data_IF_065154481382
#
_entry.id   IF_065154481382
#
_cell.length_a   1.000
_cell.length_b   1.000
_cell.length_c   1.000
_cell.angle_alpha   90.00
_cell.angle_beta   90.00
_cell.angle_gamma   90.00
#
_symmetry.space_group_name_H-M   'P 1'
#
loop_
_entity.id
_entity.type
_entity.pdbx_description
1 polymer ?
#
# COMPACT_ATOMS: atom_id res chain seq x y z
N UNK A 1 22.81 7.90 67.16
CA UNK A 1 21.24 7.90 67.80
C UNK A 1 20.51 8.63 66.40
N UNK A 2 19.00 7.61 66.01
CA UNK A 2 18.33 8.31 65.22
C UNK A 2 18.28 8.90 64.07
N UNK A 3 18.55 7.79 62.39
CA UNK A 3 17.53 7.51 61.68
C UNK A 3 16.84 8.62 61.32
N UNK A 4 17.10 8.73 59.88
CA UNK A 4 16.10 9.10 59.00
C UNK A 4 16.27 8.24 57.22
N UNK A 5 15.77 6.99 57.56
CA UNK A 5 15.46 6.44 56.37
C UNK A 5 14.47 6.89 55.20
N UNK A 6 14.54 8.27 54.01
CA UNK A 6 13.26 7.93 53.40
C UNK A 6 13.94 8.69 52.07
N UNK A 7 14.08 8.45 50.78
CA UNK A 7 14.35 8.77 49.44
C UNK A 7 14.40 7.24 48.55
N UNK A 8 13.46 6.42 49.05
CA UNK A 8 13.14 5.54 47.72
C UNK A 8 11.48 5.92 47.24
N UNK A 9 11.37 6.74 46.96
CA UNK A 9 10.15 7.23 45.70
C UNK A 9 10.67 7.87 44.56
N UNK A 10 11.42 7.84 43.54
CA UNK A 10 11.20 8.38 42.48
C UNK A 10 11.69 6.69 41.02
N UNK A 11 10.85 6.26 41.07
CA UNK A 11 11.08 4.57 40.20
C UNK A 11 9.62 4.19 39.87
N UNK A 12 8.57 4.94 39.58
CA UNK A 12 7.47 4.91 38.56
C UNK A 12 6.75 5.30 37.96
N UNK A 13 7.73 6.26 36.90
CA UNK A 13 6.72 7.19 36.25
C UNK A 13 6.59 6.05 34.92
N UNK A 14 5.76 6.31 34.67
CA UNK A 14 5.52 5.97 32.86
C UNK A 14 6.11 4.19 32.78
N UNK A 15 5.15 3.46 32.71
CA UNK A 15 4.88 1.67 32.52
C UNK A 15 3.57 1.90 32.54
N UNK A 16 2.11 3.07 32.59
CA UNK A 16 1.15 2.84 32.17
C UNK A 16 1.34 2.32 30.58
N UNK A 17 0.90 1.43 30.50
CA UNK A 17 0.87 1.05 29.13
C UNK A 17 -0.45 1.99 28.42
N UNK A 18 0.41 2.97 27.88
CA UNK A 18 -1.07 3.41 26.52
C UNK A 18 -1.57 2.14 25.98
N UNK A 19 -2.68 2.32 26.64
CA UNK A 19 -3.65 0.99 25.68
C UNK A 19 -3.29 1.37 24.73
N UNK A 20 -2.88 0.16 23.66
CA UNK A 20 -2.25 0.80 22.49
C UNK A 20 -3.28 0.33 21.94
N UNK A 21 -3.60 1.15 21.22
CA UNK A 21 -4.66 1.46 20.30
C UNK A 21 -4.88 0.60 19.10
N UNK A 22 -5.25 -0.54 19.24
CA UNK A 22 -5.22 -2.03 18.37
C UNK A 22 -6.27 -2.21 18.08
N UNK A 23 -5.98 -2.48 16.45
CA UNK A 23 -7.51 -2.72 15.86
C UNK A 23 -6.63 -3.98 15.17
N UNK A 24 -7.50 -4.81 14.48
CA UNK A 24 -7.33 -5.84 13.71
C UNK A 24 -9.08 -6.27 12.53
N UNK A 25 -8.37 -6.27 10.90
CA UNK A 25 -9.26 -6.25 10.01
C UNK A 25 -10.24 -7.27 9.81
N UNK A 26 -10.12 -8.49 10.71
CA UNK A 26 -11.09 -10.18 10.52
C UNK A 26 -11.91 -9.30 12.02
N UNK A 27 -12.17 -8.15 12.42
CA UNK A 27 -13.25 -7.75 13.41
C UNK A 27 -14.00 -6.94 12.51
N UNK A 28 -15.52 -7.25 12.65
CA UNK A 28 -16.42 -6.35 12.00
C UNK A 28 -16.78 -5.38 12.79
N UNK A 29 -17.11 -3.78 13.05
CA UNK A 29 -17.57 -2.89 13.40
C UNK A 29 -18.23 -1.69 12.46
N UNK A 30 -18.63 -0.85 13.60
CA UNK A 30 -19.47 0.20 13.04
C UNK A 30 -18.82 0.63 11.07
N UNK A 31 -17.36 0.84 11.69
CA UNK A 31 -16.98 1.77 10.52
C UNK A 31 -16.09 0.63 9.95
N UNK A 32 -15.95 -0.64 10.07
CA UNK A 32 -15.49 -1.59 9.36
C UNK A 32 -16.38 -2.82 8.91
N UNK A 33 -16.71 -3.49 7.89
CA UNK A 33 -17.09 -4.91 7.15
C UNK A 33 -16.47 -6.06 6.70
N UNK A 34 -15.04 -5.33 6.34
CA UNK A 34 -14.60 -6.53 5.52
C UNK A 34 -13.38 -7.16 5.98
N UNK A 35 -13.46 -8.38 6.28
CA UNK A 35 -12.99 -9.27 7.09
C UNK A 35 -12.17 -10.76 5.97
N UNK A 36 -12.18 -11.50 6.77
CA UNK A 36 -11.50 -12.76 6.01
C UNK A 36 -12.65 -13.38 4.70
N UNK A 37 -14.18 -13.08 5.30
CA UNK A 37 -14.92 -13.28 4.67
C UNK A 37 -15.20 -12.91 3.59
N UNK A 38 -14.84 -12.23 3.25
CA UNK A 38 -14.17 -11.35 1.84
C UNK A 38 -13.36 -11.65 1.09
N UNK A 39 -12.42 -12.48 1.76
CA UNK A 39 -11.49 -13.09 0.68
C UNK A 39 -12.21 -14.61 0.13
N UNK A 40 -11.33 -15.08 -1.12
CA UNK A 40 -11.67 -15.58 -1.88
C UNK A 40 -11.49 -17.14 -0.64
N UNK A 41 -12.41 -17.94 -1.22
CA UNK A 41 -13.25 -19.44 -0.39
C UNK A 41 -11.52 -20.10 -0.72
N UNK A 42 -10.98 -20.11 -1.38
CA UNK A 42 -9.34 -20.47 -1.81
C UNK A 42 -7.95 -19.81 -1.01
N UNK A 43 -8.08 -18.65 -0.39
CA UNK A 43 -7.47 -18.24 0.39
C UNK A 43 -7.25 -18.69 1.76
N UNK A 44 -5.81 -19.78 1.61
CA UNK A 44 -5.09 -20.37 2.50
C UNK A 44 -5.26 -19.86 4.39
N UNK A 45 -5.28 -20.94 4.78
CA UNK A 45 -5.40 -20.74 6.34
C UNK A 45 -4.41 -19.59 6.45
N UNK A 46 -3.24 -20.19 6.56
CA UNK A 46 -1.91 -19.15 7.02
C UNK A 46 -2.25 -17.50 6.22
N UNK A 47 -3.11 -16.84 5.40
CA UNK A 47 -2.92 -16.14 4.56
C UNK A 47 -4.02 -15.52 5.46
N UNK A 48 -4.71 -16.16 5.94
CA UNK A 48 -5.87 -15.46 7.07
C UNK A 48 -5.87 -15.25 8.50
N UNK A 49 -4.75 -15.99 8.72
CA UNK A 49 -4.10 -15.56 10.20
C UNK A 49 -3.46 -14.36 10.42
N UNK A 50 -2.85 -14.27 9.14
CA UNK A 50 -1.71 -13.45 8.78
C UNK A 50 -2.30 -11.83 8.35
N UNK A 51 -3.75 -12.15 7.55
CA UNK A 51 -4.99 -11.24 7.43
C UNK A 51 -5.77 -10.63 8.95
N UNK A 52 -5.88 -11.67 9.72
CA UNK A 52 -6.26 -11.42 11.07
C UNK A 52 -5.03 -11.05 11.82
N UNK A 53 -4.07 -10.69 11.46
CA UNK A 53 -3.16 -10.32 12.82
C UNK A 53 -3.67 -8.98 13.38
N UNK A 54 -3.41 -8.59 14.41
CA UNK A 54 -3.34 -7.04 15.22
C UNK A 54 -2.74 -5.73 14.42
N UNK A 55 -3.21 -4.81 14.80
CA UNK A 55 -2.41 -3.34 14.03
C UNK A 55 -2.34 -2.72 15.06
N UNK A 56 -1.17 -2.21 15.76
CA UNK A 56 -1.10 -1.81 16.65
C UNK A 56 -1.15 0.09 16.28
N UNK A 57 -2.13 0.95 16.15
CA UNK A 57 -2.59 1.78 15.51
C UNK A 57 -3.54 2.11 15.99
N UNK A 58 -3.77 3.46 16.59
CA UNK A 58 -5.34 4.31 16.78
C UNK A 58 -6.39 3.76 15.27
N UNK A 59 -7.60 3.82 16.37
CA UNK A 59 -8.49 3.61 15.45
C UNK A 59 -9.13 4.41 14.66
N UNK A 60 -8.75 5.76 14.77
CA UNK A 60 -8.84 6.69 13.42
C UNK A 60 -8.55 5.98 12.19
N UNK A 61 -7.13 5.74 12.03
CA UNK A 61 -6.91 5.27 10.56
C UNK A 61 -7.97 3.95 9.89
N UNK A 62 -9.03 3.12 11.05
CA UNK A 62 -9.49 2.05 10.57
C UNK A 62 -10.96 3.30 10.24
N UNK A 63 -11.04 4.41 10.76
CA UNK A 63 -12.36 5.23 10.35
C UNK A 63 -11.91 6.24 9.17
N UNK A 64 -10.74 6.26 9.04
CA UNK A 64 -10.53 6.85 7.81
C UNK A 64 -10.33 6.24 6.81
N UNK A 65 -9.97 4.92 6.53
CA UNK A 65 -10.10 4.13 5.63
C UNK A 65 -11.21 3.19 5.14
N UNK A 66 -12.41 3.08 6.49
CA UNK A 66 -13.64 1.86 6.43
C UNK A 66 -14.99 2.88 6.62
N UNK A 67 -14.71 4.03 7.00
CA UNK A 67 -15.62 4.51 8.18
C UNK A 67 -16.48 5.64 6.81
N UNK A 68 -17.96 5.10 6.68
CA UNK A 68 -18.59 5.93 5.77
C UNK A 68 -20.19 6.58 6.65
N UNK A 69 -19.04 6.46 8.12
CA UNK A 69 -20.11 7.68 8.82
C UNK A 69 -20.01 9.52 8.63
N UNK A 70 -21.37 9.95 8.01
CA UNK A 70 -21.24 11.12 7.73
C UNK A 70 -20.59 12.26 9.17
N UNK A 71 -20.75 11.59 10.31
CA UNK A 71 -20.54 12.62 11.78
C UNK A 71 -19.52 12.40 11.89
N UNK A 72 -18.36 11.56 11.06
CA UNK A 72 -16.86 11.42 11.65
C UNK A 72 -15.77 12.18 10.36
N UNK A 73 -15.79 13.22 11.73
CA UNK A 73 -14.29 14.69 11.00
C UNK A 73 -13.91 14.55 11.80
N UNK A 74 -12.56 13.81 11.97
CA UNK A 74 -11.10 13.77 12.39
C UNK A 74 -10.61 15.10 12.66
N UNK A 75 -10.50 15.18 13.77
CA UNK A 75 -9.69 16.16 14.81
C UNK A 75 -7.86 16.38 14.24
N UNK A 76 -7.35 17.25 14.61
CA UNK A 76 -5.93 17.34 14.77
C UNK A 76 -5.28 16.39 15.97
N UNK A 77 -5.86 16.58 16.68
CA UNK A 77 -5.58 15.55 18.17
C UNK A 77 -6.18 14.08 17.76
N UNK A 78 -6.78 14.03 17.11
CA UNK A 78 -7.14 12.47 16.36
C UNK A 78 -5.70 11.30 15.59
N UNK A 79 -5.46 12.72 14.23
CA UNK A 79 -4.13 12.40 13.29
C UNK A 79 -3.34 12.09 14.58
N UNK A 80 -2.80 13.10 15.40
CA UNK A 80 -1.73 13.27 16.76
C UNK A 80 -1.50 11.80 17.28
N UNK A 81 -2.39 11.04 17.68
CA UNK A 81 -2.83 9.95 18.54
C UNK A 81 -2.60 9.08 17.59
N UNK A 82 -2.35 9.08 16.28
CA UNK A 82 -2.78 7.96 14.81
C UNK A 82 -1.08 7.93 14.50
N UNK A 83 -0.95 8.90 13.88
CA UNK A 83 0.44 9.66 13.63
C UNK A 83 1.57 8.92 14.35
N UNK A 84 1.95 8.21 14.66
CA UNK A 84 3.15 7.68 16.18
C UNK A 84 3.83 6.65 15.19
N UNK A 85 5.22 6.57 15.54
CA UNK A 85 5.91 5.94 14.63
C UNK A 85 5.60 4.08 14.96
N UNK A 86 4.65 3.87 16.23
CA UNK A 86 3.95 2.82 16.44
C UNK A 86 3.24 1.96 15.60
N UNK A 87 2.19 3.02 15.28
CA UNK A 87 1.19 2.77 13.88
C UNK A 87 2.01 2.19 12.43
N UNK A 88 2.89 3.43 12.43
CA UNK A 88 3.92 2.96 10.72
C UNK A 88 4.05 1.93 11.15
N UNK A 89 5.11 1.44 11.86
CA UNK A 89 5.85 0.20 11.78
C UNK A 89 5.12 -0.85 11.95
N UNK A 90 3.98 -1.04 13.21
CA UNK A 90 3.09 -1.83 12.89
C UNK A 90 2.21 -2.04 11.68
N UNK A 91 1.84 -1.35 11.04
CA UNK A 91 1.00 -1.53 9.68
C UNK A 91 2.18 -1.75 8.28
N UNK A 92 3.09 -1.28 8.58
CA UNK A 92 4.73 -1.82 7.70
C UNK A 92 4.74 -3.37 8.25
N UNK A 93 4.95 -3.95 9.05
CA UNK A 93 5.54 -5.17 9.25
C UNK A 93 3.97 -6.07 9.44
N UNK A 94 2.90 -5.25 9.21
CA UNK A 94 1.57 -6.35 8.80
C UNK A 94 1.59 -6.76 7.54
N UNK A 95 1.89 -5.68 6.51
CA UNK A 95 1.63 -5.82 5.21
C UNK A 95 2.60 -6.77 4.50
N UNK A 96 3.86 -6.63 5.24
CA UNK A 96 5.20 -7.48 5.24
C UNK A 96 4.74 -9.52 5.53
N UNK A 97 3.81 -9.53 6.79
CA UNK A 97 3.38 -10.24 6.80
C UNK A 97 2.65 -11.23 6.16
N UNK A 98 1.27 -10.18 5.55
CA UNK A 98 0.55 -10.58 5.00
C UNK A 98 1.10 -11.03 3.49
N UNK A 99 1.71 -10.30 3.21
CA UNK A 99 2.58 -10.57 1.74
C UNK A 99 3.32 -11.81 1.63
N UNK A 100 3.88 -12.06 3.10
CA UNK A 100 4.68 -13.31 2.95
C UNK A 100 3.65 -14.63 3.48
N UNK A 101 2.74 -14.81 3.88
CA UNK A 101 1.76 -15.45 4.14
C UNK A 101 1.13 -16.07 2.97
N UNK A 102 0.70 -15.10 2.31
CA UNK A 102 -0.09 -14.92 1.18
C UNK A 102 0.03 -14.96 -0.45
N UNK A 103 0.94 -15.95 -0.41
CA UNK A 103 2.04 -15.99 -1.76
C UNK A 103 1.59 -17.50 -2.43
N UNK A 104 0.04 -17.54 -2.69
CA UNK A 104 -0.39 -18.81 -3.53
C UNK A 104 -1.21 -18.14 -4.43
N UNK A 105 -1.47 -18.43 -5.41
CA UNK A 105 -2.80 -18.17 -6.21
C UNK A 105 -3.64 -17.98 -6.55
N UNK A 106 -4.57 -18.77 -5.19
CA UNK A 106 -6.08 -18.34 -4.62
C UNK A 106 -5.83 -17.43 -3.50
N UNK A 107 -5.13 -17.02 -3.13
CA UNK A 107 -4.73 -15.81 -1.77
C UNK A 107 -5.34 -14.54 -2.51
N UNK A 108 -6.40 -14.61 -2.72
CA UNK A 108 -7.25 -13.34 -3.62
C UNK A 108 -8.08 -12.51 -2.23
N UNK A 109 -7.97 -11.42 -2.12
CA UNK A 109 -9.33 -10.25 -2.02
C UNK A 109 -10.20 -10.22 -2.58
N UNK A 110 -11.26 -10.04 -2.68
CA UNK A 110 -12.26 -9.48 -3.44
C UNK A 110 -12.62 -8.27 -3.73
N UNK A 111 -12.86 -7.53 -5.02
CA UNK A 111 -12.62 -6.50 -5.53
C UNK A 111 -15.18 -6.06 -5.87
N UNK A 112 -14.72 -5.37 -5.24
CA UNK A 112 -16.10 -4.63 -5.40
C UNK A 112 -16.60 -4.38 -7.37
N UNK A 113 -17.13 -5.21 -8.12
CA UNK A 113 -17.29 -4.74 -9.24
C UNK A 113 -19.30 -5.47 -9.34
N UNK A 114 -20.00 -3.90 -9.49
CA UNK A 114 -21.30 -4.07 -9.53
C UNK A 114 -21.57 -4.72 -7.71
N UNK A 115 -22.95 -4.86 -8.16
CA UNK A 115 -23.15 -5.95 -7.22
C UNK A 115 -22.45 -7.42 -6.37
N UNK A 116 -21.40 -7.71 -6.77
CA UNK A 116 -20.51 -8.82 -6.88
C UNK A 116 -18.97 -8.84 -6.61
N UNK A 117 -18.36 -9.52 -5.99
CA UNK A 117 -16.79 -9.41 -5.44
C UNK A 117 -16.10 -10.57 -6.65
N UNK A 118 -15.09 -9.99 -7.52
CA UNK A 118 -14.28 -10.35 -7.84
C UNK A 118 -13.23 -10.61 -7.38
N UNK A 119 -12.64 -11.76 -7.00
CA UNK A 119 -11.03 -12.00 -6.41
C UNK A 119 -10.15 -12.06 -7.57
N UNK A 120 -9.30 -10.76 -7.67
CA UNK A 120 -8.20 -10.34 -8.22
C UNK A 120 -7.22 -9.71 -7.22
N UNK A 121 -7.47 -9.09 -6.55
CA UNK A 121 -6.34 -8.30 -5.74
C UNK A 121 -6.18 -9.39 -4.67
N UNK A 122 -4.51 -9.25 -4.79
CA UNK A 122 -3.59 -9.64 -3.73
C UNK A 122 -4.13 -9.42 -2.45
N UNK A 123 -4.10 -10.28 -1.39
CA UNK A 123 -4.86 -9.76 -0.07
C UNK A 123 -4.26 -8.78 0.72
N UNK A 124 -3.12 -8.66 0.21
CA UNK A 124 -1.96 -7.55 0.95
C UNK A 124 -2.44 -5.96 0.56
N UNK A 125 -3.10 -6.06 -0.59
CA UNK A 125 -3.63 -4.92 -1.37
C UNK A 125 -4.67 -4.27 -0.30
N UNK A 126 -5.35 -5.14 1.10
CA UNK A 126 -6.55 -4.47 1.77
C UNK A 126 -4.93 -3.41 2.59
N UNK A 127 -4.30 -4.35 3.31
CA UNK A 127 -3.35 -3.42 4.01
C UNK A 127 -2.44 -2.44 3.61
N UNK A 128 -2.06 -2.19 2.31
CA UNK A 128 -1.58 -0.98 1.84
C UNK A 128 -2.11 0.25 1.30
N UNK A 129 -3.67 -0.34 1.23
CA UNK A 129 -4.90 1.06 1.40
C UNK A 129 -4.61 1.62 2.86
N UNK A 130 -4.45 0.86 3.61
CA UNK A 130 -4.57 1.49 5.10
C UNK A 130 -2.72 1.90 4.75
N UNK A 131 -1.95 1.73 4.79
CA UNK A 131 -0.24 2.57 4.48
C UNK A 131 -0.68 3.39 3.50
N UNK A 132 -1.43 3.34 2.17
CA UNK A 132 -1.69 4.42 2.00
C UNK A 132 -2.30 6.08 2.64
N UNK A 133 -3.67 5.74 3.53
CA UNK A 133 -4.32 6.65 4.08
C UNK A 133 -3.15 6.83 5.00
N UNK A 134 -2.55 5.82 5.63
CA UNK A 134 -1.90 6.59 6.66
C UNK A 134 -1.26 8.01 6.77
N UNK A 135 0.19 7.59 5.61
CA UNK A 135 0.84 8.28 4.86
C UNK A 135 0.46 9.45 4.60
N UNK A 136 -0.84 9.79 3.63
CA UNK A 136 -1.26 11.28 3.03
C UNK A 136 -2.14 11.61 4.41
N UNK A 137 -2.86 10.96 5.55
CA UNK A 137 -3.49 11.75 6.92
C UNK A 137 -2.03 12.23 7.48
N UNK A 138 -1.31 11.70 7.72
CA UNK A 138 0.23 11.98 8.55
C UNK A 138 0.79 13.06 8.08
N UNK A 139 0.51 13.15 6.48
CA UNK A 139 1.19 14.27 5.76
C UNK A 139 1.15 15.93 6.67
N UNK A 140 2.18 16.22 6.77
CA UNK A 140 1.99 17.77 7.48
C UNK A 140 2.55 18.73 6.40
N UNK A 141 2.17 20.30 6.30
CA UNK A 141 2.82 21.45 6.02
C UNK A 141 3.22 22.34 6.97
N UNK A 142 4.49 22.24 7.80
CA UNK A 142 4.61 22.94 8.99
C UNK A 142 4.06 22.12 9.92
N UNK A 143 3.27 22.59 10.89
CA UNK A 143 2.55 22.46 12.19
C UNK A 143 1.03 21.02 12.01
N UNK A 144 0.94 21.74 10.50
CA UNK A 144 -1.13 21.45 10.40
C UNK A 144 -0.95 20.03 9.54
N UNK A 145 -1.70 19.27 9.52
CA UNK A 145 -2.21 17.66 8.98
C UNK A 145 -2.48 18.41 7.46
N UNK A 146 -2.06 17.90 6.55
CA UNK A 146 -2.64 18.51 5.36
C UNK A 146 -3.73 17.65 5.10
N UNK A 147 -4.30 16.61 5.52
CA UNK A 147 -5.76 15.87 5.65
C UNK A 147 -6.91 16.60 6.17
N UNK A 148 -6.46 17.69 6.59
CA UNK A 148 -7.51 19.12 7.69
C UNK A 148 -7.49 20.07 6.50
N UNK A 149 -7.14 20.16 5.96
CA UNK A 149 -6.81 21.65 5.24
C UNK A 149 -6.65 21.09 3.82
N UNK A 150 -6.40 20.38 2.94
CA UNK A 150 -6.13 19.58 1.77
C UNK A 150 -6.42 18.49 1.42
N UNK A 151 -7.60 17.87 0.71
CA UNK A 151 -8.32 18.29 -0.34
C UNK A 151 -9.20 19.53 0.42
N UNK A 152 -10.07 20.88 0.13
CA UNK A 152 -11.26 21.09 0.25
C UNK A 152 -12.22 20.64 -1.47
N UNK A 153 -13.11 20.69 -0.80
CA UNK A 153 -14.36 20.32 -1.08
C UNK A 153 -14.73 20.43 -3.25
N UNK A 154 -14.10 21.73 -3.54
CA UNK A 154 -14.28 22.34 -4.69
C UNK A 154 -13.30 21.83 -5.37
N UNK A 155 -11.78 21.65 -5.08
CA UNK A 155 -10.57 22.00 -5.51
C UNK A 155 -9.94 20.66 -5.31
N UNK A 156 -10.61 19.27 -5.33
CA UNK A 156 -10.21 18.11 -4.42
C UNK A 156 -9.13 17.38 -5.69
N UNK A 157 -8.22 17.26 -4.90
CA UNK A 157 -7.14 16.86 -6.00
C UNK A 157 -6.74 18.20 -7.42
N UNK A 158 -7.47 19.21 -7.32
CA UNK A 158 -6.77 19.94 -8.45
C UNK A 158 -4.85 19.72 -8.75
N UNK A 159 -5.15 19.95 -9.93
CA UNK A 159 -3.66 18.98 -10.51
C UNK A 159 -3.07 20.37 -11.00
N UNK A 160 -3.59 21.53 -11.45
CA UNK A 160 -2.65 22.86 -11.09
C UNK A 160 -2.59 23.53 -10.38
N UNK A 161 -1.62 23.45 -8.99
CA UNK A 161 -1.37 23.70 -7.93
C UNK A 161 0.50 24.66 -8.04
N UNK A 162 0.57 25.19 -7.33
CA UNK A 162 1.60 26.05 -7.22
C UNK A 162 2.79 25.23 -6.44
N UNK A 163 4.15 25.45 -6.50
CA UNK A 163 4.62 24.43 -6.10
C UNK A 163 5.23 24.34 -4.47
N UNK A 164 4.78 25.90 -3.93
CA UNK A 164 4.47 26.06 -2.63
C UNK A 164 3.40 24.99 -1.91
N UNK A 165 2.75 24.81 -2.75
CA UNK A 165 1.59 24.32 -1.70
C UNK A 165 1.96 23.09 -1.77
N UNK A 166 2.68 22.60 -0.57
CA UNK A 166 3.30 21.53 0.09
C UNK A 166 2.25 20.16 0.36
N UNK A 167 1.09 20.77 0.89
CA UNK A 167 -0.01 19.64 1.06
C UNK A 167 -0.33 19.03 -0.37
N UNK A 168 -0.87 19.83 -1.37
CA UNK A 168 -0.55 19.19 -3.02
C UNK A 168 -0.01 18.49 -3.25
N UNK A 169 1.33 19.01 -3.16
CA UNK A 169 3.12 18.00 -3.72
C UNK A 169 2.70 16.82 -2.74
N UNK A 170 2.64 16.72 -1.30
CA UNK A 170 2.72 15.72 -0.58
C UNK A 170 1.58 14.25 -1.15
N UNK A 171 0.36 14.92 -1.15
CA UNK A 171 -0.54 13.94 -1.90
C UNK A 171 -0.56 13.63 -3.00
N UNK A 172 -0.15 14.12 -4.11
CA UNK A 172 0.30 13.39 -5.38
C UNK A 172 1.56 12.38 -5.07
N UNK A 173 2.33 12.61 -4.01
CA UNK A 173 3.74 11.81 -4.17
C UNK A 173 3.19 10.91 -3.23
N UNK A 174 2.57 10.93 -2.39
CA UNK A 174 1.70 9.90 -1.32
C UNK A 174 1.68 8.80 -2.68
N UNK A 175 0.22 9.37 -2.83
CA UNK A 175 -0.76 8.48 -4.16
C UNK A 175 0.79 7.73 -5.05
N UNK A 176 1.67 8.51 -5.45
CA UNK A 176 2.97 7.96 -6.30
C UNK A 176 3.47 6.91 -5.47
N UNK A 177 3.66 6.98 -4.56
CA UNK A 177 5.21 6.39 -3.71
C UNK A 177 4.30 4.79 -3.29
N UNK A 178 2.71 4.59 -3.20
CA UNK A 178 2.27 3.71 -2.30
C UNK A 178 0.97 3.14 -3.05
N UNK A 179 1.53 1.77 -3.05
CA UNK A 179 0.87 0.79 -4.21
C UNK A 179 -0.94 0.89 -3.71
N UNK A 180 -1.29 1.13 -2.65
CA UNK A 180 -2.60 1.00 -2.17
C UNK A 180 -3.27 2.51 -2.92
N UNK A 181 -2.78 4.13 -3.01
CA UNK A 181 -3.07 4.38 -4.13
C UNK A 181 -4.61 4.01 -5.14
N UNK A 182 -3.96 2.93 -5.87
CA UNK A 182 -4.86 2.37 -6.84
C UNK A 182 -5.85 2.07 -6.42
N UNK A 183 -6.18 1.67 -5.12
CA UNK A 183 -7.54 1.72 -4.41
C UNK A 183 -8.58 2.36 -3.54
N UNK A 184 -9.28 1.90 -3.14
CA UNK A 184 -10.17 2.67 -2.32
C UNK A 184 -11.21 1.53 -1.97
N UNK A 185 -12.11 2.18 -0.07
CA UNK A 185 -12.63 1.63 -0.12
C UNK A 185 -14.18 2.34 0.70
N UNK A 186 -15.44 1.39 -0.09
CA UNK A 186 -16.56 2.39 -0.40
C UNK A 186 -17.46 1.35 0.20
N UNK A 187 -18.34 1.51 1.19
CA UNK A 187 -18.93 0.96 1.66
C UNK A 187 -18.81 -0.47 1.96
N UNK A 188 -17.77 -0.16 2.61
CA UNK A 188 -17.11 -1.45 3.50
C UNK A 188 -16.54 -2.35 1.89
N UNK A 189 -16.47 -2.10 0.93
CA UNK A 189 -16.09 -2.99 0.00
C UNK A 189 -14.48 -2.26 -0.90
N UNK A 190 -13.90 -3.03 -1.21
CA UNK A 190 -12.51 -2.67 -1.58
C UNK A 190 -12.85 -2.53 -3.23
N UNK A 191 -12.46 -0.90 -4.15
CA UNK A 191 -12.94 -1.13 -5.27
C UNK A 191 -11.62 -0.75 -5.75
N UNK A 192 -10.93 -1.09 -7.19
CA UNK A 192 -9.98 -0.01 -7.95
C UNK A 192 -10.69 1.31 -8.22
N UNK A 193 -9.82 2.38 -8.10
CA UNK A 193 -9.89 3.55 -8.34
C UNK A 193 -10.80 3.96 -9.42
N UNK A 194 -11.10 4.94 -9.64
CA UNK A 194 -12.18 5.52 -11.08
C UNK A 194 -11.33 5.87 -11.90
N UNK A 195 -11.93 6.15 -13.11
CA UNK A 195 -10.90 6.56 -14.52
C UNK A 195 -10.54 8.19 -14.05
N UNK A 196 -11.68 8.57 -13.39
CA UNK A 196 -11.28 10.30 -12.62
C UNK A 196 -10.26 10.23 -12.34
N UNK A 197 -9.68 9.30 -11.09
CA UNK A 197 -8.70 9.73 -10.26
C UNK A 197 -7.63 9.15 -11.02
N UNK A 198 -7.26 8.28 -12.27
CA UNK A 198 -6.14 8.12 -12.66
C UNK A 198 -5.81 9.25 -13.50
N UNK A 199 -6.84 10.09 -13.73
CA UNK A 199 -6.79 11.31 -14.46
C UNK A 199 -5.86 12.26 -13.69
N UNK A 200 -7.15 12.56 -12.36
CA UNK A 200 -6.65 13.39 -11.87
C UNK A 200 -5.32 13.51 -11.60
N UNK A 201 -5.04 11.89 -10.88
CA UNK A 201 -3.65 11.73 -10.44
C UNK A 201 -2.53 11.92 -11.43
N UNK A 202 -2.74 11.70 -12.63
CA UNK A 202 -1.97 11.85 -13.61
C UNK A 202 -1.32 13.20 -13.71
N UNK A 203 -2.16 14.04 -13.61
CA UNK A 203 -1.96 15.30 -13.81
C UNK A 203 -1.37 16.12 -12.67
N UNK A 204 -1.79 15.73 -11.33
CA UNK A 204 -1.17 16.45 -10.61
C UNK A 204 0.21 16.18 -10.41
N UNK A 205 0.22 14.63 -10.76
CA UNK A 205 1.81 14.27 -11.08
C UNK A 205 2.78 14.98 -11.81
N UNK A 206 2.06 15.50 -13.21
CA UNK A 206 2.81 16.11 -13.86
C UNK A 206 3.02 17.21 -13.42
N UNK A 207 2.80 17.90 -12.48
CA UNK A 207 2.69 19.32 -11.52
C UNK A 207 3.91 18.93 -10.35
N UNK A 208 3.67 18.33 -9.65
CA UNK A 208 4.59 17.56 -8.81
C UNK A 208 6.35 17.11 -9.29
N UNK A 209 6.14 16.68 -10.76
CA UNK A 209 7.54 16.54 -11.72
C UNK A 209 8.12 18.02 -12.01
N UNK A 210 7.27 18.83 -11.82
CA UNK A 210 7.45 20.26 -13.15
C UNK A 210 8.12 20.77 -11.72
N UNK A 211 7.83 20.68 -10.43
CA UNK A 211 8.28 21.33 -9.27
C UNK A 211 9.38 21.13 -8.57
N UNK A 212 10.13 19.71 -9.39
CA UNK A 212 11.90 19.35 -8.87
C UNK A 212 11.63 18.38 -8.09
N UNK A 213 10.00 17.78 -7.31
CA UNK A 213 10.07 17.23 -6.11
C UNK A 213 9.46 15.60 -7.01
N UNK A 214 9.00 15.28 -8.26
CA UNK A 214 8.93 14.16 -8.51
C UNK A 214 10.35 13.21 -8.75
N UNK A 215 11.12 13.52 -7.98
CA UNK A 215 12.38 12.10 -7.99
C UNK A 215 12.55 12.07 -9.82
N UNK A 216 14.13 11.83 -9.88
CA UNK A 216 14.50 11.92 -10.75
C UNK A 216 14.29 10.47 -11.03
N UNK A 217 13.59 9.32 -11.67
CA UNK A 217 13.46 8.67 -13.04
C UNK A 217 14.77 8.82 -13.99
N UNK A 218 15.72 10.07 -13.98
CA UNK A 218 16.72 10.39 -14.92
C UNK A 218 17.79 10.59 -13.80
N UNK A 219 18.26 9.27 -13.84
CA UNK A 219 20.07 9.16 -13.72
C UNK A 219 20.40 10.20 -13.18
N UNK A 220 20.88 10.35 -11.89
CA UNK A 220 22.39 10.78 -10.66
C UNK A 220 22.24 10.17 -9.93
N UNK A 221 23.37 8.79 -9.77
CA UNK A 221 23.82 8.39 -8.46
C UNK A 221 25.01 9.27 -8.41
N UNK A 222 24.28 10.22 -6.82
CA UNK A 222 25.49 11.00 -6.52
C UNK A 222 25.25 10.66 -4.69
N UNK A 223 26.30 9.58 -5.04
CA UNK A 223 26.66 9.55 -3.46
C UNK A 223 27.74 10.41 -2.76
N UNK A 224 26.61 11.37 -1.83
CA UNK A 224 27.46 12.01 -1.13
C UNK A 224 27.70 10.94 0.52
N UNK A 225 29.12 10.31 0.47
CA UNK A 225 29.15 9.26 1.08
C UNK A 225 31.01 10.19 1.35
N UNK A 226 30.73 10.79 2.54
CA UNK A 226 31.98 11.84 2.90
C UNK A 226 33.57 10.77 3.31
N UNK A 227 34.09 11.44 1.94
CA UNK A 227 35.43 10.65 2.28
C UNK A 227 36.80 11.42 3.86
N UNK A 228 37.45 10.33 3.98
CA UNK A 228 38.49 9.92 3.95
C UNK A 228 38.78 8.47 4.66
N UNK A 229 39.84 7.64 3.96
CA UNK A 229 41.23 7.40 3.44
C UNK A 229 41.67 6.51 2.68
N UNK A 230 42.27 6.70 1.81
CA UNK A 230 43.43 6.05 0.32
C UNK A 230 43.60 4.55 1.32
N UNK A 231 43.41 3.67 0.12
CA UNK A 231 43.68 2.42 -0.26
C UNK A 231 43.89 1.66 -1.55
N UNK A 232 44.67 2.21 -2.55
CA UNK A 232 44.64 2.13 -4.42
C UNK A 232 44.73 0.21 -3.82
N UNK A 233 43.78 -0.64 -4.33
CA UNK A 233 44.32 -1.75 -5.35
C UNK A 233 43.48 -1.63 -6.75
N UNK A 234 44.05 -1.84 -7.71
CA UNK A 234 42.78 -2.13 -8.98
C UNK A 234 42.85 -3.66 -8.94
N UNK A 235 41.83 -4.16 -9.59
CA UNK A 235 41.92 -5.63 -10.41
C UNK A 235 40.37 -5.60 -10.68
N UNK A 236 39.85 -5.15 -11.80
CA UNK A 236 39.40 -6.59 -13.32
C UNK A 236 37.88 -6.52 -13.12
N UNK A 237 37.60 -6.01 -14.60
CA UNK A 237 36.28 -6.36 -15.16
C UNK A 237 36.17 -8.13 -14.78
N UNK A 238 35.19 -8.63 -14.43
CA UNK A 238 34.61 -10.01 -15.30
C UNK A 238 32.78 -10.38 -15.56
N UNK A 239 32.51 -10.24 -16.78
CA UNK A 239 31.07 -10.32 -16.96
C UNK A 239 30.90 -11.69 -16.96
N UNK A 240 30.34 -11.73 -16.02
CA UNK A 240 29.27 -13.24 -15.74
C UNK A 240 27.96 -13.58 -16.49
N UNK A 241 28.05 -14.13 -17.38
CA UNK A 241 26.81 -14.69 -18.90
C UNK A 241 25.74 -15.87 -17.94
N UNK A 242 24.86 -15.28 -18.03
CA UNK A 242 23.52 -16.22 -17.40
C UNK A 242 23.48 -17.46 -18.66
N UNK A 243 23.67 -18.38 -18.22
CA UNK A 243 23.27 -19.73 -18.85
C UNK A 243 22.11 -20.52 -18.12
N UNK A 244 21.13 -20.39 -19.73
CA UNK A 244 19.52 -21.19 -19.63
C UNK A 244 19.78 -22.59 -19.68
N UNK A 245 19.67 -23.46 -18.54
CA UNK A 245 19.60 -24.98 -18.51
C UNK A 245 18.06 -25.44 -18.33
N UNK A 246 17.60 -25.75 -20.16
CA UNK A 246 15.99 -26.85 -20.17
C UNK A 246 16.18 -27.74 -19.13
N UNK A 247 15.30 -28.03 -18.23
CA UNK A 247 14.99 -29.16 -18.17
C UNK A 247 13.93 -30.56 -19.37
N UNK A 248 14.89 -31.15 -19.97
CA UNK A 248 14.50 -32.63 -20.55
C UNK A 248 13.61 -33.64 -19.68
N UNK A 249 12.80 -33.48 -20.25
CA UNK A 249 11.53 -34.60 -20.21
C UNK A 249 11.37 -35.39 -21.31
N UNK A 250 11.43 -37.01 -20.97
CA UNK A 250 11.24 -38.33 -22.07
C UNK A 250 10.74 -39.21 -20.85
N UNK A 251 9.60 -39.30 -21.58
CA UNK A 251 8.80 -40.65 -21.78
C UNK A 251 7.66 -40.72 -22.81
N UNK A 252 7.89 -42.03 -23.59
CA UNK A 252 7.47 -41.91 -24.53
C UNK A 252 6.84 -43.72 -24.92
N UNK A 253 5.61 -43.91 -24.72
CA UNK A 253 4.58 -45.13 -25.83
C UNK A 253 3.15 -44.58 -25.32
N UNK A 254 2.85 -45.44 -26.25
CA UNK A 254 1.43 -45.13 -26.84
C UNK A 254 0.19 -46.06 -27.22
N UNK A 255 -1.27 -45.32 -27.00
CA UNK A 255 -2.05 -45.32 -28.20
C UNK A 255 -2.93 -46.57 -27.77
N UNK A 256 -4.41 -46.58 -27.25
CA UNK A 256 -5.74 -47.19 -28.01
C UNK A 256 -6.51 -46.51 -27.73
N UNK A 257 -7.57 -45.99 -28.99
CA UNK A 257 -8.80 -45.46 -29.28
C UNK A 257 -9.68 -46.06 -28.42
N UNK A 258 -11.44 -45.36 -28.30
CA UNK A 258 -12.64 -45.21 -29.09
C UNK A 258 -13.16 -44.18 -28.45
N UNK A 259 -13.78 -42.81 -29.49
CA UNK A 259 -14.75 -42.62 -29.46
C UNK A 259 -15.93 -42.18 -28.49
N UNK A 260 -16.36 -40.88 -28.61
CA UNK A 260 -17.53 -40.68 -29.68
C UNK A 260 -18.27 -38.45 -28.67
N UNK A 261 -18.71 -37.73 -29.44
CA UNK A 261 -18.98 -36.65 -29.29
C UNK A 261 -19.77 -35.63 -28.96
N UNK A 262 -19.60 -34.00 -28.38
CA UNK A 262 -20.41 -33.42 -28.51
C UNK A 262 -19.98 -32.16 -27.49
N UNK A 263 -20.74 -30.28 -27.87
CA UNK A 263 -19.60 -29.52 -28.34
C UNK A 263 -18.81 -28.43 -26.79
N UNK A 264 -17.60 -27.89 -27.65
CA UNK A 264 -17.03 -27.15 -27.16
C UNK A 264 -17.78 -25.65 -27.14
N UNK A 265 -18.07 -24.70 -25.88
CA UNK A 265 -18.03 -23.36 -25.76
C UNK A 265 -16.99 -22.85 -26.74
N UNK A 266 -17.56 -21.84 -27.39
CA UNK A 266 -16.66 -20.43 -27.96
C UNK A 266 -15.91 -19.61 -26.90
N UNK A 267 -14.85 -19.47 -27.36
CA UNK A 267 -13.92 -18.55 -26.70
C UNK A 267 -14.52 -17.05 -26.76
N UNK A 268 -14.38 -16.53 -25.88
CA UNK A 268 -14.17 -14.78 -25.86
C UNK A 268 -13.18 -14.23 -25.00
N UNK A 269 -12.13 -13.98 -25.71
CA UNK A 269 -11.00 -13.25 -24.61
C UNK A 269 -11.50 -12.05 -24.00
N UNK A 270 -11.51 -12.10 -22.44
CA UNK A 270 -11.47 -10.97 -21.82
C UNK A 270 -9.95 -10.62 -21.61
N UNK A 271 -9.24 -10.15 -22.26
CA UNK A 271 -7.67 -9.69 -21.75
C UNK A 271 -7.83 -9.00 -20.71
N UNK A 272 -7.46 -9.76 -19.43
CA UNK A 272 -7.48 -9.78 -17.95
C UNK A 272 -6.19 -8.16 -17.80
N UNK A 273 -6.99 -6.89 -17.90
CA UNK A 273 -5.95 -5.80 -17.35
C UNK A 273 -5.98 -5.77 -15.64
N UNK A 274 -4.30 -6.80 -15.37
CA UNK A 274 -4.23 -6.46 -14.34
C UNK A 274 -4.11 -4.95 -13.68
N UNK A 275 -4.78 -4.41 -12.56
CA UNK A 275 -4.78 -2.82 -12.26
C UNK A 275 -3.37 -2.76 -12.18
N UNK A 276 -1.98 -2.66 -12.91
CA UNK A 276 -0.95 -1.42 -12.44
C UNK A 276 -1.21 -0.20 -12.42
N UNK A 277 -1.05 -0.18 -10.66
CA UNK A 277 -0.90 1.36 -11.00
C UNK A 277 -0.79 1.83 -11.80
N UNK A 278 -1.05 3.05 -12.34
CA UNK A 278 0.10 3.64 -13.97
C UNK A 278 0.82 4.37 -13.71
N UNK A 279 1.93 3.63 -12.38
CA UNK A 279 3.16 4.10 -12.52
C UNK A 279 4.41 3.35 -13.44
N UNK A 280 3.96 2.94 -14.31
CA UNK A 280 5.04 2.36 -15.57
C UNK A 280 4.64 2.76 -17.12
N UNK A 281 3.41 3.99 -17.25
CA UNK A 281 3.51 4.31 -18.82
C UNK A 281 3.42 5.77 -19.02
N UNK A 282 4.72 6.03 -18.52
CA UNK A 282 6.11 6.93 -19.46
C UNK A 282 6.50 6.48 -20.35
N UNK A 283 6.22 7.29 -21.57
CA UNK A 283 6.29 7.03 -23.14
C UNK A 283 7.22 6.04 -23.49
N UNK A 284 6.70 5.35 -24.41
CA UNK A 284 7.89 5.38 -25.44
C UNK A 284 8.18 6.58 -26.29
N UNK A 285 9.75 6.48 -26.40
CA UNK A 285 10.08 7.84 -27.24
C UNK A 285 9.91 7.58 -28.24
N UNK A 286 8.82 8.43 -28.89
CA UNK A 286 9.12 8.61 -30.30
C UNK A 286 9.80 9.86 -31.07
N UNK A 287 11.00 9.49 -31.10
CA UNK A 287 11.92 9.86 -31.85
C UNK A 287 11.24 9.80 -33.19
N UNK A 288 10.57 11.21 -33.99
CA UNK A 288 10.66 11.33 -35.20
C UNK A 288 11.37 12.75 -35.48
N UNK A 289 12.31 13.10 -36.08
CA UNK A 289 12.74 14.42 -37.34
C UNK A 289 11.97 15.66 -37.03
#
# INVERSE_FOLDING_TARGET
MASTTIFRFVALSAALGQATATFNLNTSGPSWAYTTKDLANTTSQTCKDAYSASINCDETLLKIVGSMDPDFDPQASDLQAMCTMTCSDSLTQYVKNVKAACNKDGDLAGIASGNKYVYQAPVATVGEVFQYNYVKSCAKSGSDYCFLTYPASDDWAKTDFPCSDECAVKFFQNAHNQPGSAYSFNYFALGNQSSYWEETYAGGWETVVQCGDGGSDASSVSTSASSTTSGIVDISSSTSSINNKAAVSTTSTPTAVTTTPVPARSTSEATSTTATSGASRLRASFLFF
#
